data_IF_088286080335
#
_entry.id   IF_088286080335
#
_cell.length_a   1.000
_cell.length_b   1.000
_cell.length_c   1.000
_cell.angle_alpha   90.00
_cell.angle_beta   90.00
_cell.angle_gamma   90.00
#
_symmetry.space_group_name_H-M   'P 1'
#
loop_
_entity.id
_entity.type
_entity.pdbx_description
1 polymer ?
#
# COMPACT_ATOMS: atom_id res chain seq x y z
N UNK A 1 2.36 8.68 29.34
CA UNK A 1 2.30 6.63 29.61
C UNK A 1 1.09 6.31 28.18
N UNK A 2 1.23 5.25 27.64
CA UNK A 2 0.81 4.81 26.97
C UNK A 2 -1.05 4.51 27.55
N UNK A 3 -1.81 4.90 26.80
CA UNK A 3 -3.54 4.62 27.06
C UNK A 3 -3.93 3.30 26.10
N UNK A 4 -4.50 2.51 26.12
CA UNK A 4 -5.31 1.52 25.45
C UNK A 4 -6.59 1.88 24.71
N UNK A 5 -6.01 2.14 23.46
CA UNK A 5 -7.45 2.66 22.57
C UNK A 5 -8.42 1.93 22.44
N UNK A 6 -8.81 0.61 23.07
CA UNK A 6 -9.93 -0.36 23.56
C UNK A 6 -10.19 -0.18 24.56
N UNK A 7 -9.81 0.17 25.67
CA UNK A 7 -10.54 0.36 27.02
C UNK A 7 -10.46 1.58 27.75
N UNK A 8 -9.53 2.31 27.01
CA UNK A 8 -9.17 4.00 27.58
C UNK A 8 -8.24 3.79 28.57
N UNK A 9 -7.67 2.78 29.51
CA UNK A 9 -7.01 2.37 30.57
C UNK A 9 -5.38 2.80 30.03
N UNK A 10 -4.47 3.92 31.03
CA UNK A 10 -3.20 3.82 30.77
C UNK A 10 -2.35 2.97 31.13
N UNK A 11 -1.42 2.44 30.98
CA UNK A 11 -0.55 1.52 31.17
C UNK A 11 -0.11 0.52 30.44
N UNK A 12 -0.48 0.14 29.12
CA UNK A 12 -0.64 -1.18 28.28
C UNK A 12 -0.64 -0.66 26.82
N UNK A 13 -0.46 -1.07 25.74
CA UNK A 13 -1.03 -1.14 24.29
C UNK A 13 -2.18 -1.93 24.20
N UNK A 14 -3.14 -1.85 23.43
CA UNK A 14 -4.38 -2.37 22.81
C UNK A 14 -3.87 -3.90 22.31
N UNK A 15 -2.86 -4.24 22.07
CA UNK A 15 -2.74 -6.16 21.94
C UNK A 15 -2.37 -6.77 23.76
N UNK A 16 -1.84 -5.61 24.53
CA UNK A 16 -2.05 -6.48 26.03
C UNK A 16 -3.76 -6.13 26.60
N UNK A 17 -4.52 -5.87 26.17
CA UNK A 17 -5.80 -5.77 26.83
C UNK A 17 -6.10 -6.65 27.09
N UNK A 18 -6.43 -6.54 28.51
CA UNK A 18 -7.03 -7.54 29.27
C UNK A 18 -8.85 -7.65 28.67
N UNK A 19 -9.30 -7.36 27.93
CA UNK A 19 -10.46 -7.29 27.33
C UNK A 19 -10.63 -7.95 26.32
N UNK A 20 -10.10 -7.69 25.67
CA UNK A 20 -9.21 -8.80 24.05
C UNK A 20 -9.08 -9.96 24.06
N UNK A 21 -8.52 -10.13 26.00
CA UNK A 21 -8.25 -11.62 25.48
C UNK A 21 -9.43 -12.22 26.14
N UNK A 22 -10.54 -12.04 26.74
CA UNK A 22 -11.66 -12.93 26.95
C UNK A 22 -12.31 -12.76 25.99
N UNK A 23 -12.19 -12.28 24.86
CA UNK A 23 -13.31 -12.61 23.45
C UNK A 23 -12.84 -14.08 22.85
N UNK A 24 -11.58 -14.46 23.31
CA UNK A 24 -10.72 -15.74 22.62
C UNK A 24 -11.26 -17.39 23.81
N UNK A 25 -11.98 -17.00 24.64
CA UNK A 25 -12.33 -17.96 25.76
C UNK A 25 -13.32 -19.10 25.32
N UNK A 26 -13.47 -19.26 23.97
CA UNK A 26 -14.56 -20.56 22.94
C UNK A 26 -13.75 -21.37 22.91
N UNK A 27 -13.68 -22.31 23.19
CA UNK A 27 -12.69 -23.41 23.08
C UNK A 27 -10.93 -23.87 24.11
N UNK A 28 -11.13 -24.49 24.84
CA UNK A 28 -9.79 -24.59 25.78
C UNK A 28 -10.42 -26.06 25.78
N UNK A 29 -10.20 -27.16 25.61
CA UNK A 29 -10.32 -28.23 25.82
C UNK A 29 -8.98 -28.76 26.33
N UNK A 30 -9.35 -28.97 27.46
CA UNK A 30 -7.86 -28.98 28.33
C UNK A 30 -6.85 -30.51 27.82
N UNK A 31 -5.61 -30.22 27.99
CA UNK A 31 -4.71 -31.02 28.39
C UNK A 31 -3.12 -30.48 28.30
N UNK A 32 -3.26 -31.27 29.56
CA UNK A 32 -1.67 -30.89 30.43
C UNK A 32 -0.95 -31.61 30.05
N UNK A 33 0.58 -31.39 29.53
CA UNK A 33 2.01 -31.81 29.94
C UNK A 33 2.94 -31.58 29.15
N UNK A 34 4.15 -30.82 29.48
CA UNK A 34 5.62 -31.16 29.25
C UNK A 34 6.53 -29.78 29.14
N UNK A 35 6.97 -29.23 29.65
CA UNK A 35 8.28 -28.66 29.85
C UNK A 35 9.56 -28.49 28.76
N UNK A 36 9.52 -26.93 28.86
CA UNK A 36 11.20 -26.39 27.91
C UNK A 36 11.09 -26.57 26.37
N UNK A 37 12.19 -26.08 25.74
CA UNK A 37 13.16 -24.89 25.94
C UNK A 37 13.32 -24.06 24.93
N UNK A 38 13.42 -23.02 25.03
CA UNK A 38 13.84 -21.78 23.84
C UNK A 38 13.97 -22.35 22.45
N UNK A 39 13.58 -21.38 21.35
CA UNK A 39 14.36 -20.92 20.25
C UNK A 39 13.79 -20.21 19.20
N UNK A 40 14.45 -19.01 18.92
CA UNK A 40 14.51 -17.90 18.20
C UNK A 40 13.14 -17.80 17.33
N UNK A 41 11.69 -17.51 17.56
CA UNK A 41 10.77 -17.58 16.25
C UNK A 41 10.31 -15.97 16.06
N UNK A 42 11.37 -15.99 14.90
CA UNK A 42 11.63 -15.01 14.11
C UNK A 42 10.03 -15.18 13.04
N UNK A 43 8.97 -14.61 13.63
CA UNK A 43 7.58 -15.36 12.56
C UNK A 43 7.70 -14.13 11.69
N UNK A 44 7.79 -14.22 10.63
CA UNK A 44 7.72 -13.50 9.41
C UNK A 44 6.18 -12.32 9.59
N UNK A 45 6.26 -11.31 9.20
CA UNK A 45 5.50 -9.93 8.60
C UNK A 45 4.32 -10.62 7.67
N UNK A 46 2.96 -10.30 8.29
CA UNK A 46 1.55 -10.59 7.58
C UNK A 46 1.61 -9.07 7.61
N UNK A 47 1.37 -8.87 5.45
CA UNK A 47 0.74 -7.75 5.17
C UNK A 47 -0.73 -7.95 4.59
N UNK A 48 -1.61 -7.75 5.30
CA UNK A 48 -3.05 -7.49 5.11
C UNK A 48 -3.36 -6.79 3.46
N UNK A 49 -3.56 -7.10 2.17
CA UNK A 49 -3.79 -6.47 1.09
C UNK A 49 -5.18 -7.07 0.87
N UNK A 50 -5.23 -5.78 0.62
CA UNK A 50 -6.95 -5.71 0.07
C UNK A 50 -8.22 -5.48 1.68
N UNK A 51 -9.24 -4.52 1.46
CA UNK A 51 -10.40 -4.44 1.68
C UNK A 51 -11.15 -4.90 1.06
N UNK A 52 -11.64 -6.41 1.10
CA UNK A 52 -12.81 -6.93 0.81
C UNK A 52 -13.00 -6.80 -1.07
N UNK A 53 -12.94 -7.93 -1.41
CA UNK A 53 -13.20 -8.52 -2.49
C UNK A 53 -12.60 -9.00 -3.53
N UNK A 54 -12.66 -10.37 -3.28
CA UNK A 54 -11.38 -11.48 -3.93
C UNK A 54 -11.59 -11.54 -5.23
N UNK A 55 -10.54 -11.36 -5.63
CA UNK A 55 -9.73 -11.84 -6.77
C UNK A 55 -8.42 -12.05 -6.73
N UNK A 56 -8.68 -13.51 -6.34
CA UNK A 56 -7.04 -14.03 -6.36
C UNK A 56 -5.94 -14.28 -7.01
N UNK A 57 -6.50 -13.80 -8.39
CA UNK A 57 -6.21 -13.93 -9.47
C UNK A 57 -5.59 -12.31 -9.86
N UNK A 58 -6.05 -11.61 -9.38
CA UNK A 58 -5.90 -9.81 -9.73
C UNK A 58 -3.85 -9.60 -9.41
N UNK A 59 -3.33 -9.39 -10.52
CA UNK A 59 -2.08 -9.25 -10.10
C UNK A 59 -2.13 -7.53 -9.63
N UNK A 60 -2.92 -6.76 -9.47
CA UNK A 60 -2.97 -5.50 -8.92
C UNK A 60 -3.14 -5.23 -7.22
N UNK A 61 -2.34 -4.96 -6.63
CA UNK A 61 -2.26 -4.52 -5.75
C UNK A 61 -2.15 -2.88 -5.35
N UNK A 62 -3.81 -2.48 -4.47
CA UNK A 62 -4.18 -1.38 -4.77
C UNK A 62 -3.52 -0.72 -2.84
N UNK A 63 -3.08 0.33 -2.75
CA UNK A 63 -3.07 1.04 -1.22
C UNK A 63 -2.76 2.44 -1.28
N UNK A 64 -2.52 3.44 0.05
CA UNK A 64 -2.59 4.47 0.07
C UNK A 64 -0.73 4.92 0.45
N UNK A 65 -0.43 5.69 -0.67
CA UNK A 65 1.76 5.52 -0.66
C UNK A 65 1.94 7.11 -0.88
N UNK A 66 3.05 7.67 -0.23
CA UNK A 66 3.65 8.99 -0.64
C UNK A 66 4.29 8.88 -1.66
N UNK A 67 3.69 9.73 -2.57
CA UNK A 67 4.59 10.19 -3.95
C UNK A 67 4.97 11.58 -3.74
N UNK A 68 6.13 12.32 -3.94
CA UNK A 68 6.93 13.46 -3.94
C UNK A 68 6.03 14.39 -2.72
N UNK A 69 5.77 13.11 -1.50
CA UNK A 69 5.78 13.85 0.04
C UNK A 69 4.53 13.92 -0.27
N UNK A 70 3.41 13.61 -1.23
CA UNK A 70 2.08 14.17 -1.33
C UNK A 70 1.60 12.35 -0.73
N UNK A 71 0.13 12.08 0.02
CA UNK A 71 -0.79 10.98 -0.48
C UNK A 71 -1.10 10.49 -1.37
N UNK A 72 -0.68 10.11 -2.23
CA UNK A 72 -1.77 9.33 -3.51
C UNK A 72 -2.42 7.91 -3.25
N UNK A 73 -3.18 7.13 -3.94
CA UNK A 73 -3.73 6.22 -4.41
C UNK A 73 -3.34 5.66 -5.25
N UNK A 74 -2.71 4.53 -5.07
CA UNK A 74 -1.59 4.00 -5.69
C UNK A 74 -2.35 2.18 -6.29
N UNK A 75 -1.99 2.36 -7.68
CA UNK A 75 -2.10 0.71 -8.12
C UNK A 75 -1.46 -0.08 -8.56
N UNK A 76 -0.61 -0.63 -8.36
CA UNK A 76 0.65 -1.52 -8.28
C UNK A 76 0.27 -2.63 -9.54
N UNK A 77 0.43 -2.82 -10.80
CA UNK A 77 -0.13 -3.61 -11.82
C UNK A 77 1.08 -4.06 -12.61
N UNK A 78 1.49 -5.73 -12.51
CA UNK A 78 2.90 -5.97 -13.14
C UNK A 78 2.44 -6.30 -14.56
N UNK A 79 1.04 -5.95 -14.85
CA UNK A 79 0.54 -5.93 -16.49
C UNK A 79 1.07 -5.06 -17.28
N UNK A 80 1.21 -3.46 -16.33
CA UNK A 80 1.52 -2.46 -16.81
C UNK A 80 2.81 -2.03 -16.98
N UNK A 81 2.98 -1.46 -18.45
CA UNK A 81 4.69 -1.48 -19.01
C UNK A 81 5.46 -0.35 -18.45
N UNK A 82 4.36 0.32 -18.08
CA UNK A 82 4.82 2.00 -17.75
C UNK A 82 3.78 2.50 -16.63
N UNK A 83 4.07 3.32 -15.40
CA UNK A 83 3.62 4.17 -14.79
C UNK A 83 2.67 5.23 -14.99
N UNK A 84 1.27 5.39 -14.25
CA UNK A 84 1.03 6.59 -14.87
C UNK A 84 0.04 6.96 -12.95
N UNK A 85 0.32 8.51 -13.94
CA UNK A 85 -0.44 9.27 -12.60
C UNK A 85 -1.39 10.09 -13.24
N UNK A 86 -2.68 10.75 -12.46
CA UNK A 86 -3.57 10.97 -13.03
C UNK A 86 -3.30 12.86 -13.11
N UNK A 87 -3.67 13.42 -14.56
CA UNK A 87 -3.02 14.78 -14.75
C UNK A 87 -3.59 15.65 -13.65
N UNK A 88 -5.11 15.62 -12.47
CA UNK A 88 -5.18 16.61 -11.55
C UNK A 88 -4.36 15.86 -10.62
N UNK A 89 -4.18 14.93 -10.11
CA UNK A 89 -2.90 14.51 -9.15
C UNK A 89 -1.35 15.09 -9.48
N UNK A 90 -1.46 15.67 -10.58
CA UNK A 90 0.24 15.68 -11.01
C UNK A 90 0.10 17.43 -10.93
N UNK A 91 -0.42 17.87 -10.69
CA UNK A 91 -0.78 19.61 -10.48
C UNK A 91 -0.42 19.54 -9.15
N UNK A 92 -0.28 18.70 -8.13
CA UNK A 92 0.00 18.58 -6.61
C UNK A 92 1.71 18.45 -6.60
N UNK A 93 2.07 17.39 -7.54
CA UNK A 93 3.53 17.43 -7.47
C UNK A 93 4.63 17.98 -7.05
N UNK A 94 4.51 19.46 -8.02
CA UNK A 94 5.13 20.78 -8.28
C UNK A 94 6.95 19.88 -8.92
N UNK A 95 6.24 19.19 -10.04
CA UNK A 95 7.14 19.04 -11.11
C UNK A 95 7.09 19.38 -12.34
N UNK A 96 7.93 19.96 -12.57
CA UNK A 96 7.66 20.43 -14.07
C UNK A 96 7.60 19.57 -15.30
N UNK A 97 6.78 19.05 -15.68
CA UNK A 97 6.48 17.87 -17.45
C UNK A 97 7.77 18.43 -17.88
N UNK A 98 8.33 17.09 -18.46
CA UNK A 98 9.54 16.64 -19.56
C UNK A 98 8.95 16.52 -20.90
N UNK A 99 9.53 16.77 -21.74
CA UNK A 99 8.60 16.18 -22.87
C UNK A 99 9.65 15.15 -23.62
N UNK A 100 9.48 14.19 -24.32
CA UNK A 100 10.16 13.41 -25.20
C UNK A 100 9.78 13.66 -27.09
N UNK A 101 11.05 13.17 -27.64
CA UNK A 101 10.45 13.70 -29.05
C UNK A 101 9.67 12.58 -29.80
N UNK A 102 9.61 11.50 -29.19
CA UNK A 102 8.67 10.26 -29.19
C UNK A 102 7.43 10.45 -28.48
N UNK A 103 6.25 10.04 -29.02
CA UNK A 103 4.98 9.98 -28.10
C UNK A 103 4.53 8.46 -27.95
N UNK A 104 3.95 8.17 -26.73
CA UNK A 104 3.39 6.94 -26.46
C UNK A 104 1.92 7.27 -26.92
N UNK A 105 1.63 5.85 -27.51
CA UNK A 105 -0.39 5.84 -27.85
C UNK A 105 -0.32 5.07 -26.34
N UNK A 106 -1.21 5.03 -25.44
CA UNK A 106 -1.60 4.76 -24.42
C UNK A 106 -3.41 3.90 -24.65
N UNK A 107 -3.44 2.98 -24.62
CA UNK A 107 -4.77 2.31 -24.19
C UNK A 107 -4.88 2.44 -23.18
N UNK A 108 -6.21 2.75 -23.15
CA UNK A 108 -6.97 2.88 -21.94
C UNK A 108 -7.94 1.73 -22.05
N UNK A 109 -8.31 1.12 -20.38
CA UNK A 109 -9.53 0.13 -19.99
C UNK A 109 -10.82 0.49 -20.72
N UNK A 110 -11.19 1.45 -21.47
CA UNK A 110 -12.52 1.68 -22.35
C UNK A 110 -12.35 1.45 -23.73
N UNK A 111 -10.82 1.53 -24.06
CA UNK A 111 -10.58 1.13 -25.91
C UNK A 111 -10.11 2.53 -25.87
N UNK A 112 -9.97 4.10 -25.34
CA UNK A 112 -9.93 5.02 -26.18
C UNK A 112 -7.94 4.48 -26.12
N UNK A 113 -7.40 5.44 -26.80
CA UNK A 113 -6.39 5.55 -26.92
C UNK A 113 -5.88 7.32 -26.70
N UNK A 114 -5.24 7.43 -26.05
CA UNK A 114 -4.09 8.41 -25.78
C UNK A 114 -2.77 8.70 -26.13
N UNK A 115 -2.10 9.58 -26.93
CA UNK A 115 -1.09 10.14 -27.21
C UNK A 115 -0.67 10.78 -26.07
N UNK A 116 0.46 10.64 -25.54
CA UNK A 116 1.87 11.74 -25.22
C UNK A 116 2.97 11.40 -25.11
N UNK A 117 3.48 12.56 -25.33
CA UNK A 117 5.38 12.45 -25.08
C UNK A 117 5.53 13.13 -23.76
N UNK A 118 4.31 13.34 -23.08
CA UNK A 118 5.04 13.94 -21.40
C UNK A 118 5.20 13.76 -20.05
N UNK A 119 6.78 13.45 -19.07
CA UNK A 119 6.72 12.68 -18.49
C UNK A 119 6.81 13.76 -17.39
N UNK A 120 6.69 13.03 -15.85
CA UNK A 120 7.23 13.81 -14.96
C UNK A 120 8.44 12.90 -14.39
N UNK A 121 9.40 13.53 -14.20
CA UNK A 121 10.65 12.99 -13.84
C UNK A 121 11.14 12.86 -12.85
N UNK A 122 11.70 11.92 -12.23
CA UNK A 122 12.78 12.16 -10.96
C UNK A 122 11.48 12.06 -9.69
N UNK A 123 9.98 12.04 -9.90
CA UNK A 123 9.25 11.82 -8.40
C UNK A 123 9.71 10.68 -7.81
N UNK A 124 9.63 10.51 -6.48
CA UNK A 124 10.13 9.75 -5.92
C UNK A 124 8.47 9.14 -4.88
N UNK A 125 8.68 7.82 -5.20
CA UNK A 125 7.37 6.86 -4.48
C UNK A 125 8.51 6.51 -2.98
N UNK A 126 7.31 6.69 -2.14
CA UNK A 126 7.69 6.16 -0.92
C UNK A 126 6.83 4.96 -0.55
N UNK A 127 7.62 3.64 -0.36
CA UNK A 127 6.93 2.54 0.01
C UNK A 127 8.31 1.76 1.28
N UNK A 128 7.31 1.24 2.35
CA UNK A 128 7.66 0.40 3.44
C UNK A 128 9.15 1.37 3.63
N UNK A 129 8.72 3.16 4.12
CA UNK A 129 10.02 3.77 4.56
C UNK A 129 11.31 4.18 3.62
N UNK A 130 11.25 3.38 2.39
CA UNK A 130 12.63 3.65 1.30
C UNK A 130 11.96 4.64 0.40
N UNK A 131 12.88 5.36 -0.44
CA UNK A 131 12.30 6.40 -1.24
C UNK A 131 12.41 5.37 -2.96
N UNK A 132 11.82 5.46 -3.51
CA UNK A 132 12.27 5.20 -5.29
C UNK A 132 12.27 6.49 -5.86
N UNK A 133 13.32 6.25 -6.91
CA UNK A 133 13.01 7.14 -8.52
C UNK A 133 12.31 6.20 -9.19
N UNK A 134 10.70 7.29 -9.70
CA UNK A 134 9.91 7.03 -10.93
C UNK A 134 9.45 7.96 -11.44
N UNK A 135 9.60 7.73 -13.08
CA UNK A 135 8.87 8.70 -13.84
C UNK A 135 7.57 7.95 -14.28
N UNK A 136 6.70 9.52 -14.32
CA UNK A 136 5.27 8.97 -14.75
C UNK A 136 4.89 9.37 -16.04
N UNK A 137 3.78 9.22 -16.39
CA UNK A 137 2.76 9.78 -18.07
C UNK A 137 1.99 10.17 -17.09
N UNK A 138 1.91 11.21 -17.20
CA UNK A 138 0.05 11.90 -17.22
C UNK A 138 -0.73 11.56 -17.84
N UNK A 139 -1.80 11.24 -17.25
CA UNK A 139 -2.85 10.67 -17.68
C UNK A 139 -4.62 11.00 -17.61
N UNK A 140 -4.79 11.13 -18.12
CA UNK A 140 -6.91 12.04 -18.00
C UNK A 140 -7.54 10.77 -17.31
N UNK A 141 -7.54 10.67 -15.95
CA UNK A 141 -8.55 9.37 -16.02
C UNK A 141 -9.90 10.26 -15.53
N UNK A 142 -11.07 9.33 -16.20
CA UNK A 142 -12.33 9.93 -16.17
C UNK A 142 -13.43 9.46 -14.76
#
# INVERSE_FOLDING_TARGET
>A
GVVCYECGRPGHFRKDCPKLRNQNRGNQIRNKTGNKTGGNEVTARAYAIGGGGTNLDSNVVTGTFLLNNCYASMLFDSGADRSFVSTTFSALLDVAPSTLDTSYAIELADGRILETNIFLRGCTLGLLGHPFDIDLMPVELG
#
